data_IF_397572525888
#
_entry.id   IF_397572525888
#
_cell.length_a   1.000
_cell.length_b   1.000
_cell.length_c   1.000
_cell.angle_alpha   90.00
_cell.angle_beta   90.00
_cell.angle_gamma   90.00
#
_symmetry.space_group_name_H-M   'P 1'
#
loop_
_entity.id
_entity.type
_entity.pdbx_description
1 polymer ?
#
# COMPACT_ATOMS: atom_id res chain seq x y z
N UNK A 1 25.17 8.55 -22.18
CA UNK A 1 24.88 8.28 -20.39
C UNK A 1 23.86 8.92 -20.41
N UNK A 2 23.10 8.47 -19.44
CA UNK A 2 21.42 9.12 -19.42
C UNK A 2 21.75 10.24 -18.63
N UNK A 3 21.03 11.23 -19.41
CA UNK A 3 21.20 12.74 -18.69
C UNK A 3 20.23 13.00 -17.47
N UNK A 4 19.58 11.77 -16.77
CA UNK A 4 19.01 12.01 -15.77
C UNK A 4 20.16 11.44 -14.68
N UNK A 5 20.96 10.89 -14.72
CA UNK A 5 21.76 10.38 -13.54
C UNK A 5 22.95 11.11 -13.42
N UNK A 6 23.61 11.99 -14.50
CA UNK A 6 24.11 13.24 -14.31
C UNK A 6 23.80 14.59 -13.95
N UNK A 7 22.74 14.43 -13.28
CA UNK A 7 21.93 15.41 -12.19
C UNK A 7 22.36 14.92 -10.37
N UNK A 8 22.66 15.84 -9.61
CA UNK A 8 23.15 15.89 -8.46
C UNK A 8 21.74 15.23 -7.88
N UNK A 9 22.10 14.54 -6.65
CA UNK A 9 20.89 13.87 -5.62
C UNK A 9 19.88 14.74 -5.25
N UNK A 10 20.28 16.11 -5.30
CA UNK A 10 19.28 16.99 -4.74
C UNK A 10 17.99 17.96 -5.92
N UNK A 11 18.70 17.57 -7.13
CA UNK A 11 17.72 17.75 -7.88
C UNK A 11 17.18 16.71 -8.26
N UNK A 12 17.71 15.50 -8.51
CA UNK A 12 16.55 14.69 -8.49
C UNK A 12 15.47 14.42 -7.57
N UNK A 13 15.97 14.39 -6.30
CA UNK A 13 15.10 14.16 -5.30
C UNK A 13 14.12 15.35 -5.61
N UNK A 14 14.08 16.82 -6.04
CA UNK A 14 13.38 18.02 -6.19
C UNK A 14 12.28 17.73 -7.27
N UNK A 15 12.85 16.56 -8.22
CA UNK A 15 11.97 16.17 -9.90
C UNK A 15 11.21 15.44 -9.17
N UNK A 16 11.22 13.92 -8.08
CA UNK A 16 10.60 13.27 -7.75
C UNK A 16 9.42 14.04 -6.69
N UNK A 17 9.66 15.03 -5.99
CA UNK A 17 8.82 15.83 -5.64
C UNK A 17 7.48 16.34 -5.85
N UNK A 18 8.10 16.49 -7.34
CA UNK A 18 7.00 17.46 -8.67
C UNK A 18 6.39 16.70 -9.27
N UNK A 19 7.24 15.23 -9.37
CA UNK A 19 6.28 14.41 -10.54
C UNK A 19 5.91 13.33 -9.95
N UNK A 20 6.01 13.09 -8.56
CA UNK A 20 5.44 11.47 -7.40
C UNK A 20 4.48 12.54 -7.44
N UNK A 21 3.08 12.55 -7.65
CA UNK A 21 1.64 13.22 -7.23
C UNK A 21 1.95 14.32 -6.22
N UNK A 22 2.36 15.69 -7.08
CA UNK A 22 2.60 16.92 -6.31
C UNK A 22 1.52 17.76 -5.47
N UNK A 23 0.44 17.46 -5.84
CA UNK A 23 -0.97 17.83 -5.17
C UNK A 23 -1.51 16.99 -4.20
N UNK A 24 -0.59 15.93 -3.71
CA UNK A 24 -1.35 14.83 -3.18
C UNK A 24 -0.19 14.65 -1.66
N UNK A 25 -0.88 14.50 -0.53
CA UNK A 25 -0.09 13.95 0.44
C UNK A 25 -0.64 12.64 0.64
N UNK A 26 -1.60 12.13 0.36
CA UNK A 26 -1.81 10.70 0.65
C UNK A 26 -2.53 9.77 -1.04
N UNK A 27 -1.54 8.78 -1.00
CA UNK A 27 -2.40 7.75 -2.00
C UNK A 27 -2.89 6.43 -1.66
N UNK A 28 -3.78 6.62 -2.31
CA UNK A 28 -4.46 5.16 -1.84
C UNK A 28 -4.42 3.70 -2.90
N UNK A 29 -3.83 3.14 -2.09
CA UNK A 29 -3.27 1.92 -3.39
C UNK A 29 -4.33 0.72 -3.22
N UNK A 30 -4.60 0.04 -4.27
CA UNK A 30 -5.79 -0.99 -4.45
C UNK A 30 -4.86 -1.60 -5.61
N UNK A 31 -4.51 -2.99 -5.32
CA UNK A 31 -3.73 -3.69 -6.11
C UNK A 31 -3.53 -4.70 -5.63
N UNK A 32 -4.48 -6.02 -6.17
CA UNK A 32 -4.23 -7.49 -6.11
C UNK A 32 -2.73 -8.30 -6.91
N UNK A 33 -2.51 -7.21 -7.76
CA UNK A 33 -1.03 -7.98 -8.27
C UNK A 33 -0.46 -7.19 -8.69
N UNK A 34 0.99 -7.57 -8.99
CA UNK A 34 2.28 -6.36 -8.80
C UNK A 34 2.06 -5.71 -10.12
N UNK A 35 1.33 -6.14 -10.95
CA UNK A 35 0.91 -5.25 -12.50
C UNK A 35 -0.45 -4.05 -12.14
N UNK A 36 -1.32 -4.38 -11.33
CA UNK A 36 -2.16 -2.64 -10.84
C UNK A 36 -0.79 -1.89 -10.27
N UNK A 37 0.04 -2.23 -9.34
CA UNK A 37 0.71 -1.11 -9.02
C UNK A 37 1.30 -0.71 -10.03
N UNK A 38 1.84 -1.14 -10.96
CA UNK A 38 2.46 -0.84 -12.81
C UNK A 38 1.47 0.44 -13.43
N UNK A 39 0.07 -0.13 -13.32
CA UNK A 39 -0.96 0.26 -13.96
C UNK A 39 -1.36 1.61 -13.12
N UNK A 40 -1.75 1.47 -11.41
CA UNK A 40 -1.70 2.79 -10.60
C UNK A 40 -0.88 3.71 -10.39
N UNK A 41 -0.58 3.50 -8.92
CA UNK A 41 0.48 4.18 -8.51
C UNK A 41 2.02 4.31 -9.04
N UNK A 42 2.66 3.34 -9.59
CA UNK A 42 3.90 3.48 -10.59
C UNK A 42 3.53 3.47 -11.55
N UNK A 43 2.50 4.26 -12.31
CA UNK A 43 2.03 4.28 -13.76
C UNK A 43 3.06 5.60 -14.33
N UNK A 44 4.08 6.48 -13.43
CA UNK A 44 4.67 7.91 -14.08
C UNK A 44 5.76 7.04 -14.62
N UNK A 45 6.35 7.77 -15.85
CA UNK A 45 7.16 7.55 -16.55
C UNK A 45 9.10 7.78 -16.01
N UNK A 46 8.99 7.71 -15.06
CA UNK A 46 10.24 7.84 -14.14
C UNK A 46 10.18 6.67 -13.65
N UNK A 47 9.54 5.84 -13.08
CA UNK A 47 9.88 4.37 -12.86
C UNK A 47 10.36 3.74 -13.75
N UNK A 48 9.91 4.18 -15.18
CA UNK A 48 10.88 3.34 -16.48
C UNK A 48 12.20 3.52 -16.61
N UNK A 49 12.46 4.74 -16.41
CA UNK A 49 13.81 5.23 -17.18
C UNK A 49 14.85 4.33 -16.65
N UNK A 50 15.49 3.93 -15.95
CA UNK A 50 16.41 2.50 -15.15
C UNK A 50 15.93 1.83 -13.24
N UNK A 51 16.17 1.08 -13.33
CA UNK A 51 16.34 0.67 -12.06
C UNK A 51 17.06 1.64 -10.93
N UNK A 52 18.30 2.33 -10.94
CA UNK A 52 18.08 3.17 -9.83
C UNK A 52 17.25 4.35 -10.19
N UNK A 53 16.87 4.98 -10.46
CA UNK A 53 16.19 5.79 -10.44
C UNK A 53 14.47 5.23 -10.04
N UNK A 54 14.10 3.89 -10.30
CA UNK A 54 13.41 3.85 -10.00
C UNK A 54 13.40 3.28 -8.62
N UNK A 55 14.07 2.76 -7.75
CA UNK A 55 14.43 2.93 -6.09
C UNK A 55 14.15 4.23 -5.76
N UNK A 56 15.10 5.06 -5.93
CA UNK A 56 14.92 6.38 -5.80
C UNK A 56 13.58 7.24 -5.50
N UNK A 57 13.02 6.80 -6.75
CA UNK A 57 11.69 7.39 -7.05
C UNK A 57 10.64 6.69 -5.60
N UNK A 58 10.93 5.25 -5.58
CA UNK A 58 9.97 4.62 -5.05
C UNK A 58 9.94 4.92 -3.45
N UNK A 59 11.45 5.25 -3.13
CA UNK A 59 11.73 5.66 -1.68
C UNK A 59 11.39 6.56 -1.05
N UNK A 60 11.34 7.38 -2.23
CA UNK A 60 11.20 9.00 -2.15
C UNK A 60 9.57 8.91 -2.22
N UNK A 61 8.64 8.20 -3.01
CA UNK A 61 7.31 8.03 -2.87
C UNK A 61 7.03 7.95 -1.20
N UNK A 62 7.33 6.77 -0.84
CA UNK A 62 7.14 6.22 0.31
C UNK A 62 7.85 7.10 1.19
N UNK A 63 8.50 7.54 1.21
CA UNK A 63 8.60 9.11 2.34
C UNK A 63 7.85 10.40 2.78
N UNK A 64 7.56 10.50 1.54
CA UNK A 64 7.01 11.89 1.36
C UNK A 64 5.26 11.65 1.24
N UNK A 65 4.86 10.63 0.78
CA UNK A 65 3.35 10.32 0.68
C UNK A 65 3.03 9.09 2.09
N UNK A 66 1.71 9.36 2.37
CA UNK A 66 0.71 8.80 3.34
C UNK A 66 0.19 7.71 2.34
N UNK A 67 0.48 6.46 2.71
CA UNK A 67 0.33 5.36 1.52
C UNK A 67 -0.92 4.84 2.37
N UNK A 68 -2.24 4.56 2.13
CA UNK A 68 -3.09 3.85 2.24
C UNK A 68 -3.62 2.38 2.02
N UNK A 69 -3.54 2.03 2.19
CA UNK A 69 -4.17 0.61 1.70
C UNK A 69 -5.47 0.19 1.72
N UNK A 70 -6.52 -0.08 0.59
CA UNK A 70 -8.14 -0.48 1.38
C UNK A 70 -8.50 -2.07 1.88
N UNK A 71 -7.36 -2.84 1.62
CA UNK A 71 -6.92 -4.69 2.03
C UNK A 71 -5.83 -4.63 2.47
N UNK A 72 -5.32 -6.00 2.65
CA UNK A 72 -4.29 -6.69 3.24
C UNK A 72 -3.31 -6.58 1.90
N UNK A 73 -4.60 -7.23 1.07
CA UNK A 73 -3.83 -7.96 0.10
C UNK A 73 -2.85 -6.74 -1.09
N UNK A 74 -3.50 -5.90 -0.78
CA UNK A 74 -3.39 -4.19 -1.12
C UNK A 74 -1.47 -3.82 -0.64
N UNK A 75 -1.61 -4.38 0.82
CA UNK A 75 -0.12 -3.90 1.51
C UNK A 75 0.54 -5.14 0.84
N UNK A 76 0.46 -6.40 0.81
CA UNK A 76 1.25 -7.62 0.45
C UNK A 76 1.82 -7.49 -0.61
N UNK A 77 0.80 -6.58 -1.86
CA UNK A 77 1.41 -6.88 -2.98
C UNK A 77 2.67 -5.58 -3.35
N UNK A 78 2.05 -4.36 -2.68
CA UNK A 78 3.18 -3.90 -2.60
C UNK A 78 4.97 -3.62 -2.12
N UNK A 79 4.34 -4.61 -0.97
CA UNK A 79 5.45 -5.18 0.08
C UNK A 79 6.54 -6.30 -0.95
N UNK A 80 5.60 -6.98 -0.97
CA UNK A 80 6.22 -8.01 -2.14
C UNK A 80 6.73 -7.58 -3.68
N UNK A 81 6.39 -6.58 -3.95
CA UNK A 81 6.82 -5.50 -5.25
C UNK A 81 8.09 -4.75 -4.74
N UNK A 82 7.65 -4.03 -3.27
CA UNK A 82 9.26 -3.78 -2.62
C UNK A 82 10.61 -4.69 -2.84
N UNK A 83 9.83 -5.60 -1.98
CA UNK A 83 11.35 -6.57 -1.51
C UNK A 83 11.95 -7.13 -3.24
N UNK A 84 11.17 -7.28 -3.72
CA UNK A 84 11.29 -7.79 -5.22
C UNK A 84 12.15 -6.97 -5.80
N UNK A 85 12.34 -5.12 -5.93
CA UNK A 85 13.72 -4.36 -5.99
C UNK A 85 14.35 -4.14 -5.50
N UNK A 86 14.40 -4.67 -3.53
CA UNK A 86 15.23 -4.32 -2.96
C UNK A 86 14.91 -3.62 -1.74
N UNK A 87 13.98 -2.92 -2.13
CA UNK A 87 13.44 -1.65 -0.93
C UNK A 87 12.66 -2.14 0.22
N UNK A 88 12.12 -3.61 0.35
CA UNK A 88 11.25 -4.02 1.31
C UNK A 88 11.15 -3.29 2.74
N UNK A 89 12.46 -2.76 3.35
CA UNK A 89 12.37 -2.23 4.28
C UNK A 89 12.02 -0.82 4.46
N UNK A 90 12.34 -0.15 3.73
CA UNK A 90 11.33 1.38 2.96
C UNK A 90 9.68 1.34 3.17
N UNK A 91 9.81 0.58 2.36
CA UNK A 91 7.49 0.38 2.78
C UNK A 91 7.76 -0.25 3.97
N UNK A 92 7.99 -0.88 4.62
CA UNK A 92 7.77 -1.13 6.19
C UNK A 92 7.94 -0.03 7.20
N UNK A 93 8.94 0.59 7.14
CA UNK A 93 9.52 1.92 7.81
C UNK A 93 8.38 2.58 7.85
N UNK A 94 8.04 3.13 6.30
CA UNK A 94 7.14 4.32 6.33
C UNK A 94 5.59 4.32 5.69
N UNK A 95 4.95 2.96 5.86
CA UNK A 95 3.84 2.83 5.71
C UNK A 95 3.47 2.34 7.31
N UNK A 96 2.89 3.70 7.81
CA UNK A 96 2.49 4.05 9.27
C UNK A 96 0.87 4.35 9.38
N UNK A 97 -0.53 3.72 8.39
CA UNK A 97 -1.44 3.50 8.28
C UNK A 97 -1.72 2.72 7.43
N UNK A 98 -2.37 1.26 7.87
CA UNK A 98 -2.98 0.74 6.81
C UNK A 98 -4.70 0.92 7.47
N UNK A 99 -5.69 1.48 6.16
CA UNK A 99 -6.90 1.33 6.43
C UNK A 99 -7.88 0.41 6.04
N UNK A 100 -7.88 -0.87 6.56
CA UNK A 100 -8.96 -2.06 5.73
C UNK A 100 -10.41 -1.63 5.97
N UNK A 101 -10.53 -1.74 4.60
CA UNK A 101 -12.13 -1.47 4.43
C UNK A 101 -12.61 -3.24 4.39
N UNK A 102 -13.29 -3.26 5.63
CA UNK A 102 -13.80 -4.65 5.22
C UNK A 102 -15.16 -4.41 4.97
N UNK A 103 -15.66 -4.43 3.29
CA UNK A 103 -16.53 -4.56 2.63
C UNK A 103 -17.88 -5.66 3.46
N UNK A 104 -18.07 -6.19 4.67
CA UNK A 104 -19.24 -6.79 4.63
C UNK A 104 -19.57 -5.99 6.37
N UNK A 105 -20.59 -5.45 6.09
CA UNK A 105 -22.03 -5.26 7.02
C UNK A 105 -23.11 -4.53 6.37
N UNK A 106 -23.57 -5.76 5.08
CA UNK A 106 -24.39 -5.58 5.08
C UNK A 106 -25.25 -6.63 5.91
N UNK A 107 -26.13 -6.13 6.36
CA UNK A 107 -27.16 -6.26 7.65
C UNK A 107 -26.96 -6.86 8.79
N UNK A 108 -26.19 -6.02 9.74
CA UNK A 108 -26.67 -5.85 10.77
C UNK A 108 -27.36 -4.47 11.30
N UNK A 109 -28.44 -4.47 11.39
CA UNK A 109 -29.83 -3.56 11.34
C UNK A 109 -28.90 -1.91 11.65
N UNK A 110 -29.45 -0.70 10.55
CA UNK A 110 -29.33 0.18 10.81
C UNK A 110 -28.21 1.06 11.77
N UNK A 111 -26.80 1.33 11.52
CA UNK A 111 -25.99 2.47 11.29
C UNK A 111 -24.69 1.57 10.99
N UNK A 112 -24.07 2.19 9.97
CA UNK A 112 -23.08 1.98 9.55
C UNK A 112 -21.90 2.71 9.97
N UNK A 113 -21.20 1.93 11.15
CA UNK A 113 -20.34 2.21 11.69
C UNK A 113 -19.21 1.86 11.04
N UNK A 114 -18.53 2.55 10.35
CA UNK A 114 -17.17 2.28 10.01
C UNK A 114 -16.07 2.19 10.61
N UNK A 115 -15.60 0.92 11.23
CA UNK A 115 -14.51 0.92 12.12
C UNK A 115 -13.25 1.25 11.57
N UNK A 116 -12.75 2.44 11.69
CA UNK A 116 -11.20 2.56 11.16
C UNK A 116 -10.32 1.86 12.35
N UNK A 117 -9.56 0.74 11.60
CA UNK A 117 -8.93 0.36 12.16
C UNK A 117 -7.34 1.23 12.51
N UNK A 118 -6.98 2.02 13.49
CA UNK A 118 -5.56 2.26 13.02
C UNK A 118 -4.47 2.12 13.78
N UNK A 119 -3.97 0.87 12.97
CA UNK A 119 -3.08 0.24 13.34
C UNK A 119 -1.90 0.75 13.66
N UNK A 120 -0.94 1.53 14.81
CA UNK A 120 -0.04 1.90 14.62
C UNK A 120 1.48 1.40 14.29
N UNK A 121 2.86 1.82 14.30
CA UNK A 121 3.67 1.21 13.57
C UNK A 121 3.73 -0.72 14.02
N UNK A 122 4.06 -1.24 12.98
CA UNK A 122 3.40 -2.76 13.44
C UNK A 122 4.27 -3.67 13.65
N UNK A 123 4.24 -4.09 14.72
CA UNK A 123 5.03 -5.80 14.94
C UNK A 123 3.79 -6.58 13.93
N UNK A 124 5.31 -7.75 13.22
CA UNK A 124 4.51 -8.24 12.32
C UNK A 124 3.91 -9.67 12.40
N UNK A 125 3.87 -9.71 13.70
CA UNK A 125 3.24 -11.20 14.57
C UNK A 125 1.76 -10.47 14.96
N UNK A 126 1.74 -8.88 14.99
CA UNK A 126 0.12 -8.91 16.00
C UNK A 126 -0.76 -8.99 14.15
N UNK A 127 0.21 -7.97 13.61
CA UNK A 127 -0.65 -7.84 12.14
C UNK A 127 -1.22 -9.73 12.00
N UNK A 128 -0.66 -10.30 11.86
CA UNK A 128 -1.06 -11.68 11.54
C UNK A 128 -1.69 -12.20 12.41
N UNK A 129 -2.06 -12.04 13.88
CA UNK A 129 -2.81 -12.38 14.70
C UNK A 129 -4.23 -11.52 14.62
N UNK A 130 -4.24 -10.76 14.25
CA UNK A 130 -5.66 -9.85 14.17
C UNK A 130 -5.81 -10.23 12.69
N UNK A 131 -4.91 -10.39 12.01
CA UNK A 131 -5.61 -11.04 10.32
C UNK A 131 -6.09 -12.34 10.80
N UNK A 132 -5.96 -13.08 11.25
CA UNK A 132 -5.98 -14.43 11.40
C UNK A 132 -7.18 -14.62 12.27
N UNK A 133 -7.62 -13.50 13.35
CA UNK A 133 -8.85 -13.42 13.80
C UNK A 133 -9.78 -12.96 12.82
N UNK A 134 -9.55 -11.92 12.13
CA UNK A 134 -10.43 -11.45 10.77
C UNK A 134 -11.05 -12.30 9.63
N UNK A 135 -9.84 -13.22 9.43
CA UNK A 135 -10.24 -14.15 8.51
C UNK A 135 -10.88 -15.48 9.30
N UNK A 136 -10.85 -15.25 10.50
CA UNK A 136 -11.74 -16.59 11.53
C UNK A 136 -13.24 -16.04 11.31
N UNK A 137 -13.02 -15.07 11.94
CA UNK A 137 -14.54 -14.11 11.77
C UNK A 137 -15.09 -14.35 10.49
N UNK A 138 -14.61 -13.97 9.54
CA UNK A 138 -15.16 -14.06 7.99
C UNK A 138 -15.49 -15.56 7.67
N UNK A 139 -14.92 -16.46 8.02
CA UNK A 139 -15.03 -17.65 7.88
C UNK A 139 -16.25 -18.32 8.74
N UNK A 140 -16.21 -17.85 9.71
CA UNK A 140 -17.44 -17.68 11.00
C UNK A 140 -19.14 -17.98 10.59
N UNK A 141 -18.75 -15.98 9.88
CA UNK A 141 -19.84 -15.52 9.30
C UNK A 141 -20.07 -16.36 8.68
N UNK A 142 -19.50 -16.90 7.25
CA UNK A 142 -19.71 -17.15 6.21
C UNK A 142 -20.16 -18.81 6.10
N UNK A 143 -20.02 -19.50 7.13
CA UNK A 143 -20.53 -20.40 7.89
C UNK A 143 -21.70 -20.68 8.15
N UNK A 144 -22.15 -19.78 9.16
CA UNK A 144 -23.60 -19.75 9.91
C UNK A 144 -24.72 -19.20 8.80
N UNK A 145 -24.44 -18.54 7.30
CA UNK A 145 -25.29 -18.39 6.39
C UNK A 145 -25.15 -19.73 5.13
N UNK A 146 -24.51 -20.58 5.57
CA UNK A 146 -24.88 -21.70 4.54
C UNK A 146 -25.64 -22.83 4.98
N UNK A 147 -26.12 -22.55 6.49
CA UNK A 147 -26.98 -23.36 7.35
C UNK A 147 -28.44 -22.88 7.12
N UNK A 148 -28.33 -22.19 6.35
CA UNK A 148 -30.17 -21.76 6.21
C UNK A 148 -30.55 -22.11 5.09
N UNK A 149 -30.16 -23.29 3.90
CA UNK A 149 -31.19 -23.50 3.09
C UNK A 149 -31.72 -25.00 2.90
#
# INVERSE_FOLDING_TARGET
MAPFMSLPGELRTLIYDMVLFPHHSCIQIHASHPKDLLRTTLKSPIFRLCRTVRHEAFARLCESKHLQFRDYMSYKTLLQYARNIGDGAIVENNVKHIMIFVDNLAMIEGNGNFSTFNVGPFDMVEANNVFAELHALQVEVGRNYDMEI
#
